data_IF_640230015876
#
_entry.id   IF_640230015876
#
_cell.length_a   1.000
_cell.length_b   1.000
_cell.length_c   1.000
_cell.angle_alpha   90.00
_cell.angle_beta   90.00
_cell.angle_gamma   90.00
#
_symmetry.space_group_name_H-M   'P 1'
#
loop_
_entity.id
_entity.type
_entity.pdbx_description
1 polymer ?
#
# COMPACT_ATOMS: atom_id res chain seq x y z
N UNK A 1 -31.54 -25.32 -40.09
CA UNK A 1 -31.08 -24.78 -39.45
C UNK A 1 -30.63 -25.03 -37.73
N UNK A 2 -30.02 -26.58 -37.38
CA UNK A 2 -30.39 -26.60 -36.22
C UNK A 2 -29.09 -28.07 -36.03
N UNK A 3 -28.18 -27.93 -36.58
CA UNK A 3 -26.74 -28.88 -36.70
C UNK A 3 -24.90 -27.75 -36.20
N UNK A 4 -25.27 -26.39 -36.13
CA UNK A 4 -23.89 -25.89 -35.79
C UNK A 4 -24.40 -25.18 -34.27
N UNK A 5 -25.09 -25.42 -33.77
CA UNK A 5 -25.34 -24.90 -31.98
C UNK A 5 -24.48 -26.03 -31.00
N UNK A 6 -24.05 -27.26 -31.22
CA UNK A 6 -23.59 -28.11 -30.47
C UNK A 6 -21.83 -28.21 -30.59
N UNK A 7 -21.26 -27.61 -31.36
CA UNK A 7 -20.15 -27.68 -31.58
C UNK A 7 -19.57 -26.17 -30.17
N UNK A 8 -20.36 -25.06 -30.08
CA UNK A 8 -19.68 -24.19 -29.44
C UNK A 8 -19.99 -24.47 -27.83
N UNK A 9 -20.85 -25.34 -27.48
CA UNK A 9 -21.14 -25.83 -26.23
C UNK A 9 -19.76 -26.84 -25.86
N UNK A 10 -19.22 -27.50 -26.43
CA UNK A 10 -18.29 -28.33 -26.33
C UNK A 10 -16.85 -27.59 -26.03
N UNK A 11 -16.63 -26.03 -26.53
CA UNK A 11 -15.68 -25.26 -26.11
C UNK A 11 -15.45 -24.85 -25.29
N UNK A 12 -16.84 -24.46 -24.76
CA UNK A 12 -16.99 -23.80 -23.38
C UNK A 12 -16.71 -24.59 -21.96
N UNK A 13 -17.11 -25.62 -22.37
CA UNK A 13 -16.69 -26.84 -21.25
C UNK A 13 -15.28 -27.15 -20.55
N UNK A 14 -14.74 -27.15 -21.83
CA UNK A 14 -12.81 -27.48 -22.23
C UNK A 14 -11.85 -26.55 -21.70
N UNK A 15 -12.63 -25.34 -21.31
CA UNK A 15 -11.30 -24.28 -20.32
C UNK A 15 -11.42 -24.05 -19.52
N UNK A 16 -12.63 -24.45 -18.60
CA UNK A 16 -12.68 -24.86 -17.13
C UNK A 16 -12.35 -26.04 -16.10
N UNK A 17 -12.07 -27.12 -17.08
CA UNK A 17 -11.30 -27.65 -16.45
C UNK A 17 -9.73 -27.70 -16.84
N UNK A 18 -8.95 -26.80 -17.53
CA UNK A 18 -7.59 -26.50 -17.13
C UNK A 18 -7.36 -25.92 -15.97
N UNK A 19 -8.03 -25.34 -15.00
CA UNK A 19 -7.35 -24.81 -14.21
C UNK A 19 -6.80 -25.18 -13.22
N UNK A 20 -7.69 -26.96 -12.86
CA UNK A 20 -6.86 -27.46 -11.36
C UNK A 20 -6.96 -29.02 -11.46
N UNK A 21 -5.47 -29.10 -12.12
CA UNK A 21 -4.98 -30.47 -12.12
C UNK A 21 -4.50 -31.20 -10.97
N UNK A 22 -5.07 -31.48 -10.06
CA UNK A 22 -4.77 -32.34 -9.05
C UNK A 22 -3.28 -32.97 -8.86
N UNK A 23 -2.43 -32.64 -7.70
CA UNK A 23 -1.48 -33.32 -8.06
C UNK A 23 -1.18 -34.52 -7.35
N UNK A 24 -0.67 -35.83 -8.02
CA UNK A 24 -1.01 -37.30 -7.32
C UNK A 24 0.14 -37.37 -6.81
N UNK A 25 0.05 -37.98 -5.78
CA UNK A 25 1.73 -38.69 -4.67
C UNK A 25 1.81 -39.72 -4.56
N UNK A 26 2.72 -40.38 -4.08
CA UNK A 26 3.14 -41.74 -4.06
C UNK A 26 2.69 -42.56 -2.79
N UNK A 27 2.79 -41.38 -1.81
CA UNK A 27 2.89 -41.77 -0.11
C UNK A 27 1.24 -40.39 0.24
N UNK A 28 1.05 -40.56 1.21
CA UNK A 28 0.18 -39.53 1.88
C UNK A 28 0.86 -38.23 1.78
N UNK A 29 0.05 -37.02 1.63
CA UNK A 29 0.22 -35.57 1.97
C UNK A 29 0.53 -35.67 2.65
N UNK A 30 1.73 -35.17 3.23
CA UNK A 30 2.06 -34.34 4.43
C UNK A 30 2.76 -32.99 4.13
N UNK A 31 2.87 -32.23 5.31
CA UNK A 31 4.02 -30.76 5.08
C UNK A 31 4.97 -31.04 4.21
N UNK A 32 5.37 -32.20 5.00
CA UNK A 32 7.30 -32.46 3.92
C UNK A 32 7.24 -32.84 2.80
N UNK A 33 5.93 -33.49 2.29
CA UNK A 33 5.36 -33.67 0.54
C UNK A 33 5.23 -32.70 0.55
N UNK A 34 4.19 -31.63 0.77
CA UNK A 34 3.76 -30.79 0.56
C UNK A 34 4.81 -29.64 0.12
N UNK A 35 5.70 -29.40 1.03
CA UNK A 35 6.48 -28.12 1.12
C UNK A 35 7.73 -28.83 0.05
N UNK A 36 7.72 -30.05 0.07
CA UNK A 36 8.90 -30.41 -1.24
C UNK A 36 8.09 -30.53 -2.80
N UNK A 37 7.42 -30.13 -3.34
CA UNK A 37 6.31 -30.23 -4.22
C UNK A 37 6.88 -29.29 -5.49
N UNK A 38 6.64 -29.55 -6.22
CA UNK A 38 7.26 -28.29 -7.16
C UNK A 38 5.75 -27.51 -7.87
N UNK A 39 5.87 -26.03 -7.35
CA UNK A 39 4.54 -25.56 -8.34
C UNK A 39 4.71 -24.72 -9.50
N UNK A 40 3.81 -24.42 -10.17
CA UNK A 40 3.83 -24.10 -11.20
C UNK A 40 4.01 -22.25 -11.33
N UNK A 41 4.20 -21.42 -12.51
CA UNK A 41 4.80 -20.04 -12.81
C UNK A 41 3.25 -20.03 -13.95
N UNK A 42 1.85 -19.32 -13.17
CA UNK A 42 1.04 -18.88 -14.34
C UNK A 42 1.16 -17.51 -14.58
N UNK A 43 0.90 -17.46 -15.67
CA UNK A 43 0.80 -15.81 -16.30
C UNK A 43 -0.37 -15.05 -16.23
N UNK A 44 -0.34 -14.01 -16.12
CA UNK A 44 -1.79 -13.29 -16.08
C UNK A 44 -3.05 -13.69 -15.39
N UNK A 45 -3.28 -13.84 -14.35
CA UNK A 45 -4.18 -14.10 -13.44
C UNK A 45 -5.24 -12.73 -13.38
N UNK A 46 -5.96 -12.95 -14.61
CA UNK A 46 -7.21 -12.22 -14.65
C UNK A 46 -6.77 -10.37 -14.55
N UNK A 47 -5.67 -10.09 -13.77
CA UNK A 47 -5.09 -8.78 -13.84
C UNK A 47 -5.29 -7.83 -15.63
N UNK A 48 -6.33 -7.54 -15.03
CA UNK A 48 -7.26 -6.15 -16.01
C UNK A 48 -6.23 -5.48 -16.53
N UNK A 49 -4.97 -5.24 -17.12
CA UNK A 49 -4.75 -3.89 -17.74
C UNK A 49 -5.46 -3.25 -17.20
N UNK A 50 -6.18 -2.00 -16.59
CA UNK A 50 -7.39 -1.52 -15.86
C UNK A 50 -7.96 -0.96 -17.21
N UNK A 51 -8.48 -0.93 -18.23
CA UNK A 51 -8.86 -0.39 -19.58
C UNK A 51 -10.29 0.05 -19.24
N UNK A 52 -10.73 -0.49 -17.78
CA UNK A 52 -11.88 -0.03 -17.36
C UNK A 52 -11.83 0.98 -16.90
N UNK A 53 -11.01 2.30 -16.83
CA UNK A 53 -11.22 3.49 -16.58
C UNK A 53 -10.50 3.81 -18.49
N UNK A 54 -11.25 4.63 -18.71
CA UNK A 54 -11.50 5.00 -20.16
C UNK A 54 -10.43 6.61 -20.27
N UNK A 55 -9.50 6.65 -19.21
CA UNK A 55 -8.67 7.37 -19.38
C UNK A 55 -7.22 7.75 -18.92
N UNK A 56 -6.77 6.08 -18.96
CA UNK A 56 -5.41 6.19 -19.61
C UNK A 56 -4.30 6.65 -20.45
N UNK A 57 -3.94 7.91 -20.18
CA UNK A 57 -3.59 8.47 -21.13
C UNK A 57 -2.26 7.83 -22.25
N UNK A 58 -1.97 6.66 -21.91
CA UNK A 58 -0.49 6.28 -22.19
C UNK A 58 -1.07 5.63 -23.98
N UNK A 59 -0.02 5.78 -24.82
CA UNK A 59 0.00 5.25 -25.97
C UNK A 59 0.33 3.80 -26.26
N UNK A 60 0.31 2.90 -27.19
CA UNK A 60 0.83 1.69 -27.45
C UNK A 60 2.28 1.76 -27.04
N UNK A 61 3.04 2.54 -27.49
CA UNK A 61 4.72 2.61 -27.47
C UNK A 61 4.56 2.69 -25.90
N UNK A 62 4.18 3.72 -25.42
CA UNK A 62 4.33 3.78 -23.57
C UNK A 62 3.99 2.82 -23.21
N UNK A 63 2.84 1.67 -23.20
CA UNK A 63 2.71 0.47 -22.80
C UNK A 63 3.59 -0.42 -23.01
N UNK A 64 3.64 -0.60 -24.27
CA UNK A 64 4.53 -1.42 -24.43
C UNK A 64 6.47 -1.45 -23.81
N UNK A 65 6.50 -0.16 -23.35
CA UNK A 65 7.70 0.28 -22.91
C UNK A 65 7.72 -0.10 -21.41
N UNK A 66 6.64 0.18 -20.51
CA UNK A 66 6.47 0.14 -19.29
C UNK A 66 6.71 -1.84 -19.32
N UNK A 67 5.61 -2.28 -19.77
CA UNK A 67 5.58 -3.90 -19.54
C UNK A 67 7.07 -4.56 -19.93
N UNK A 68 7.94 -4.19 -20.81
CA UNK A 68 9.35 -4.64 -20.90
C UNK A 68 10.21 -4.14 -19.82
N UNK A 69 9.95 -3.47 -18.59
CA UNK A 69 10.35 -3.07 -17.92
C UNK A 69 10.03 -3.99 -16.77
N UNK A 70 8.51 -4.36 -16.05
CA UNK A 70 7.80 -4.68 -15.78
C UNK A 70 8.15 -6.70 -15.99
N UNK A 71 8.70 -6.85 -17.56
CA UNK A 71 8.88 -8.45 -17.22
C UNK A 71 10.46 -8.92 -17.02
N UNK A 72 11.41 -7.17 -17.15
CA UNK A 72 12.60 -7.49 -16.54
C UNK A 72 12.63 -7.70 -15.55
N UNK A 73 11.75 -7.29 -14.28
CA UNK A 73 11.83 -7.61 -13.06
C UNK A 73 10.99 -9.40 -13.02
N UNK A 74 9.89 -9.13 -13.86
CA UNK A 74 9.48 -11.08 -13.74
C UNK A 74 10.68 -11.88 -13.81
N UNK A 75 11.66 -11.52 -14.67
CA UNK A 75 13.00 -12.23 -15.24
C UNK A 75 14.01 -12.26 -13.86
N UNK A 76 14.31 -11.31 -13.44
CA UNK A 76 14.87 -11.07 -12.05
C UNK A 76 14.31 -12.16 -10.78
N UNK A 77 12.89 -12.34 -10.45
CA UNK A 77 12.20 -13.00 -9.25
C UNK A 77 12.14 -14.56 -10.37
N UNK A 78 12.06 -14.61 -11.26
CA UNK A 78 11.88 -16.04 -11.68
C UNK A 78 13.63 -17.00 -11.64
N UNK A 79 14.43 -16.05 -11.86
CA UNK A 79 16.17 -16.35 -11.57
C UNK A 79 16.70 -16.74 -9.76
N UNK A 80 15.24 -16.19 -9.29
CA UNK A 80 15.55 -16.65 -8.02
C UNK A 80 15.03 -17.52 -7.19
N UNK A 81 13.76 -17.68 -8.10
CA UNK A 81 12.84 -18.48 -7.75
C UNK A 81 12.64 -19.40 -8.99
N UNK A 82 13.19 -20.18 -9.74
CA UNK A 82 12.77 -20.88 -10.56
C UNK A 82 11.85 -21.83 -10.98
N UNK A 83 12.07 -22.97 -9.56
CA UNK A 83 10.62 -23.69 -9.21
C UNK A 83 10.15 -22.87 -7.75
N UNK A 84 9.06 -22.81 -7.51
CA UNK A 84 8.34 -22.33 -6.60
C UNK A 84 8.10 -23.69 -5.91
N UNK A 85 8.59 -23.86 -4.79
CA UNK A 85 8.46 -25.19 -3.88
C UNK A 85 7.06 -25.05 -2.45
N UNK A 86 6.43 -25.83 -3.21
CA UNK A 86 5.15 -25.94 -2.09
C UNK A 86 4.09 -24.80 -2.54
N UNK A 87 4.34 -23.91 -3.61
CA UNK A 87 3.64 -22.78 -3.93
C UNK A 87 3.48 -23.30 -5.23
N UNK A 88 2.03 -22.47 -6.03
CA UNK A 88 2.12 -22.14 -7.15
C UNK A 88 2.43 -20.55 -7.24
N UNK A 89 3.12 -19.69 -8.12
CA UNK A 89 3.03 -18.27 -8.55
C UNK A 89 2.25 -18.00 -9.54
N UNK A 90 1.80 -17.09 -9.30
CA UNK A 90 0.86 -16.17 -10.18
C UNK A 90 1.15 -14.63 -10.46
N UNK A 91 1.66 -14.28 -11.85
CA UNK A 91 1.85 -12.57 -11.69
C UNK A 91 1.17 -11.86 -12.67
N UNK A 92 0.97 -10.45 -12.61
CA UNK A 92 0.30 -9.45 -13.06
C UNK A 92 1.26 -8.10 -13.85
N UNK A 93 0.65 -7.85 -15.00
CA UNK A 93 0.89 -6.19 -14.64
C UNK A 93 -0.16 -5.07 -14.03
N UNK A 94 0.26 -4.22 -13.57
CA UNK A 94 -0.64 -3.00 -13.23
C UNK A 94 0.01 -1.86 -14.09
N UNK A 95 -0.87 -1.02 -14.69
CA UNK A 95 -0.59 0.13 -15.46
C UNK A 95 -1.47 1.06 -14.69
N UNK A 96 -1.25 2.79 -14.49
CA UNK A 96 -2.99 3.76 -13.47
C UNK A 96 -1.74 5.06 -13.97
N UNK A 97 -3.03 5.61 -13.56
CA UNK A 97 -2.16 7.51 -13.08
C UNK A 97 -1.86 6.86 -11.37
N UNK A 98 -0.69 7.51 -11.12
CA UNK A 98 -0.34 7.97 -9.84
C UNK A 98 -0.49 9.07 -9.42
N UNK A 99 -1.48 9.82 -8.19
CA UNK A 99 -1.36 10.51 -7.49
C UNK A 99 -0.12 11.76 -7.24
N UNK A 100 0.95 10.67 -6.70
CA UNK A 100 2.32 11.37 -6.55
C UNK A 100 2.70 11.94 -8.19
N UNK A 101 2.82 10.99 -8.99
CA UNK A 101 2.96 11.06 -10.29
C UNK A 101 2.35 12.40 -11.04
N UNK A 102 1.35 12.83 -10.44
CA UNK A 102 0.81 13.86 -10.54
C UNK A 102 0.79 15.31 -9.88
N UNK A 103 1.53 14.65 -8.95
CA UNK A 103 2.18 16.20 -8.12
C UNK A 103 1.02 16.97 -7.33
N UNK A 104 -0.22 16.65 -6.80
CA UNK A 104 -1.63 17.15 -6.35
C UNK A 104 -1.73 18.07 -5.69
N UNK A 105 -1.27 19.35 -5.65
CA UNK A 105 -2.06 20.27 -4.77
C UNK A 105 -3.27 20.74 -4.86
N UNK A 106 -3.81 21.26 -3.70
CA UNK A 106 -5.45 21.26 -3.13
C UNK A 106 -4.80 23.10 -2.72
N UNK A 107 -5.97 23.55 -3.53
CA UNK A 107 -5.87 25.63 -3.17
C UNK A 107 -7.29 25.97 -3.18
N UNK A 108 -7.39 26.41 -1.94
CA UNK A 108 -8.63 26.98 -1.79
C UNK A 108 -9.03 28.48 -2.86
N UNK A 109 -10.24 28.37 -3.31
CA UNK A 109 -10.74 29.15 -4.41
C UNK A 109 -11.37 30.43 -3.78
N UNK A 110 -11.82 31.20 -4.61
CA UNK A 110 -12.24 32.33 -4.08
C UNK A 110 -13.89 32.38 -3.26
N UNK A 111 -14.09 30.92 -3.31
CA UNK A 111 -14.99 30.81 -2.46
C UNK A 111 -14.72 29.94 -1.34
N UNK A 112 -13.50 30.00 -0.91
CA UNK A 112 -13.11 28.79 0.12
C UNK A 112 -13.55 27.55 0.02
N UNK A 113 -13.44 26.57 -1.01
CA UNK A 113 -13.51 25.42 -1.81
C UNK A 113 -12.60 25.17 -2.35
N UNK A 114 -12.16 23.93 -1.63
CA UNK A 114 -11.01 23.25 -1.80
C UNK A 114 -10.69 22.40 -3.28
N UNK A 115 -9.75 22.88 -4.43
CA UNK A 115 -9.98 22.44 -5.53
C UNK A 115 -8.61 21.83 -5.68
N UNK A 116 -8.77 20.31 -5.92
CA UNK A 116 -7.77 19.89 -6.78
C UNK A 116 -7.06 20.39 -8.07
N UNK A 117 -5.57 20.98 -8.14
CA UNK A 117 -4.68 21.42 -8.85
C UNK A 117 -3.70 20.03 -9.46
N UNK A 118 -3.66 19.65 -10.67
CA UNK A 118 -2.60 18.64 -11.15
C UNK A 118 -1.70 19.89 -11.29
N UNK A 119 -0.08 19.88 -10.24
CA UNK A 119 0.89 20.81 -10.78
C UNK A 119 1.74 20.44 -11.84
N UNK A 120 1.49 18.83 -12.71
CA UNK A 120 2.33 18.52 -13.61
C UNK A 120 1.33 18.28 -14.80
N UNK A 121 0.87 19.23 -15.65
CA UNK A 121 -0.11 18.97 -17.14
C UNK A 121 0.02 17.44 -17.57
N UNK A 122 1.35 16.71 -17.39
CA UNK A 122 1.73 15.64 -17.60
C UNK A 122 2.27 14.19 -16.99
N UNK A 123 1.22 13.74 -16.64
CA UNK A 123 1.15 12.79 -15.66
C UNK A 123 2.08 11.74 -15.71
N UNK A 124 3.16 11.13 -14.75
CA UNK A 124 3.95 10.12 -14.88
C UNK A 124 3.08 8.56 -14.88
N UNK A 125 3.50 7.85 -15.71
CA UNK A 125 3.06 6.76 -15.43
C UNK A 125 3.16 5.80 -14.31
N UNK A 126 2.57 5.50 -13.42
CA UNK A 126 2.46 4.57 -12.57
C UNK A 126 2.09 3.01 -12.71
N UNK A 127 3.15 2.25 -12.33
CA UNK A 127 2.98 0.49 -12.98
C UNK A 127 3.58 -0.49 -12.17
N UNK A 128 3.00 -1.63 -11.64
CA UNK A 128 3.68 -2.48 -11.14
C UNK A 128 3.90 -3.77 -11.47
N UNK A 129 4.87 -4.57 -11.46
CA UNK A 129 4.53 -6.26 -11.27
C UNK A 129 4.34 -6.93 -9.71
N UNK A 130 3.14 -7.07 -9.87
CA UNK A 130 2.99 -8.13 -8.79
C UNK A 130 2.53 -9.61 -8.94
N UNK A 131 3.16 -10.03 -7.74
CA UNK A 131 3.36 -11.81 -7.68
C UNK A 131 2.80 -12.17 -6.59
N UNK A 132 1.68 -13.32 -6.68
CA UNK A 132 1.58 -13.91 -5.52
C UNK A 132 2.12 -14.95 -5.48
N UNK A 133 2.14 -15.89 -4.05
CA UNK A 133 2.68 -17.07 -4.08
C UNK A 133 1.27 -18.10 -3.24
N UNK A 134 0.85 -18.86 -4.17
CA UNK A 134 -0.33 -19.48 -3.52
C UNK A 134 -0.13 -21.15 -3.02
N UNK A 135 -0.55 -21.07 -2.13
CA UNK A 135 0.05 -22.31 -1.17
C UNK A 135 -0.42 -23.94 -1.29
N UNK A 136 -0.09 -24.76 -2.13
CA UNK A 136 -0.70 -25.60 -1.96
C UNK A 136 -1.02 -26.89 -0.81
N UNK A 137 -2.12 -27.53 -1.08
CA UNK A 137 -3.48 -27.87 0.15
C UNK A 137 -3.28 -29.14 0.07
N UNK A 138 -3.19 -29.98 1.03
CA UNK A 138 -3.35 -31.66 0.89
C UNK A 138 -4.85 -31.70 0.72
N UNK A 139 -5.45 -32.60 -0.45
CA UNK A 139 -7.18 -33.10 -0.18
C UNK A 139 -7.42 -33.64 0.89
N UNK A 140 -8.34 -33.14 1.66
CA UNK A 140 -8.93 -34.01 3.09
C UNK A 140 -9.81 -35.07 2.19
N UNK A 141 -10.41 -35.10 1.00
CA UNK A 141 -10.82 -36.35 0.78
C UNK A 141 -10.00 -37.46 0.28
N UNK A 142 -8.80 -37.61 -0.12
CA UNK A 142 -7.84 -38.17 -1.08
C UNK A 142 -6.63 -38.02 -0.20
N UNK A 143 -6.04 -38.65 0.87
CA UNK A 143 -4.96 -38.54 1.39
C UNK A 143 -3.61 -38.55 0.27
N UNK A 144 -3.68 -38.73 -1.13
CA UNK A 144 -2.70 -39.25 -1.99
C UNK A 144 -2.98 -37.90 -3.07
N UNK A 145 -3.74 -37.15 -2.22
CA UNK A 145 -4.06 -35.82 -3.25
C UNK A 145 -3.53 -34.52 -2.51
N UNK A 146 -2.39 -33.59 -3.72
CA UNK A 146 -2.17 -32.23 -3.72
C UNK A 146 -3.24 -31.60 -4.83
N UNK A 147 -4.54 -30.39 -3.72
CA UNK A 147 -4.49 -29.25 -4.74
C UNK A 147 -3.41 -28.30 -4.71
N UNK A 148 -3.40 -27.53 -6.06
CA UNK A 148 -2.75 -26.57 -6.28
C UNK A 148 -3.26 -25.38 -5.67
N UNK A 149 -2.26 -24.39 -5.38
CA UNK A 149 -2.69 -23.44 -4.64
C UNK A 149 -3.56 -22.18 -5.23
N UNK A 150 -3.21 -22.25 -6.87
CA UNK A 150 -3.68 -21.01 -7.77
C UNK A 150 -4.70 -22.06 -8.49
N UNK A 151 -6.42 -20.97 -8.28
CA UNK A 151 -6.10 -19.80 -8.42
C UNK A 151 -6.87 -19.33 -6.45
N UNK A 152 -6.50 -19.81 -5.93
CA UNK A 152 -6.43 -19.35 -4.17
C UNK A 152 -6.41 -17.97 -3.57
N UNK A 153 -6.82 -18.11 -2.77
CA UNK A 153 -6.44 -16.61 -2.27
C UNK A 153 -4.95 -17.25 -1.66
N UNK A 154 -4.08 -15.97 -1.35
CA UNK A 154 -2.39 -15.82 -0.63
C UNK A 154 -2.66 -14.47 -0.18
N UNK A 155 -1.84 -14.34 0.84
CA UNK A 155 -1.77 -12.91 1.57
C UNK A 155 0.00 -12.93 1.63
N UNK A 156 0.85 -13.95 0.43
CA UNK A 156 2.06 -13.62 -0.14
C UNK A 156 2.38 -13.09 -1.27
N UNK A 157 2.66 -12.26 -1.22
CA UNK A 157 3.16 -11.04 -2.65
C UNK A 157 3.88 -10.36 -2.36
N UNK A 158 4.86 -10.64 -3.86
CA UNK A 158 6.10 -9.88 -4.33
C UNK A 158 5.58 -8.45 -5.00
N UNK A 159 6.05 -7.18 -5.32
CA UNK A 159 5.19 -6.32 -5.79
C UNK A 159 6.63 -5.67 -5.76
N UNK A 160 6.17 -4.42 -7.37
CA UNK A 160 7.63 -3.80 -7.61
C UNK A 160 6.49 -2.64 -7.99
N UNK A 161 6.79 -1.46 -7.69
CA UNK A 161 6.01 -0.11 -8.23
C UNK A 161 7.06 0.83 -8.57
N UNK A 162 6.37 1.72 -9.48
CA UNK A 162 7.24 2.69 -10.17
C UNK A 162 6.44 3.81 -10.11
N UNK A 163 7.46 5.11 -10.03
CA UNK A 163 6.74 6.50 -9.95
C UNK A 163 5.44 6.64 -8.87
N UNK A 164 5.61 5.94 -7.93
CA UNK A 164 4.77 5.82 -6.86
C UNK A 164 5.46 5.59 -5.44
N UNK A 165 4.81 6.67 -4.43
CA UNK A 165 5.02 5.60 -2.95
C UNK A 165 4.24 5.37 -2.23
N UNK A 166 3.06 4.76 -2.23
CA UNK A 166 2.30 4.14 -1.78
C UNK A 166 2.16 3.47 -1.33
N UNK A 167 3.14 2.79 -1.65
CA UNK A 167 3.66 0.53 -1.04
C UNK A 167 4.69 1.18 0.09
N UNK A 168 5.19 2.47 0.17
CA UNK A 168 6.09 2.91 1.38
C UNK A 168 6.06 4.10 1.89
N UNK A 169 4.91 4.59 1.28
CA UNK A 169 4.38 5.93 2.16
C UNK A 169 2.73 5.67 1.84
N UNK A 170 1.55 5.38 3.21
CA UNK A 170 0.04 5.37 2.80
C UNK A 170 -0.62 6.56 2.88
N UNK A 171 -1.42 7.00 2.32
CA UNK A 171 -2.24 7.93 2.31
C UNK A 171 -2.94 7.86 3.23
N UNK A 172 -3.34 9.64 3.82
CA UNK A 172 -3.60 9.43 5.46
C UNK A 172 -5.53 8.92 4.63
N UNK A 173 -6.23 8.37 4.26
CA UNK A 173 -7.81 8.01 3.50
C UNK A 173 -8.11 9.31 3.26
N UNK A 174 -9.33 9.45 3.24
CA UNK A 174 -10.24 10.30 3.14
C UNK A 174 -10.65 12.04 3.57
N UNK A 175 -9.36 11.90 4.32
CA UNK A 175 -9.26 12.94 5.52
C UNK A 175 -7.63 13.30 4.88
N UNK A 176 -6.54 12.95 3.97
CA UNK A 176 -5.54 12.99 3.74
C UNK A 176 -5.55 15.00 2.95
N UNK A 177 -6.53 15.12 2.17
CA UNK A 177 -7.09 16.44 1.90
C UNK A 177 -7.66 17.11 3.54
N UNK A 178 -7.71 16.70 4.34
CA UNK A 178 -7.96 17.88 5.59
C UNK A 178 -6.89 18.25 5.79
N UNK A 179 -5.61 17.61 5.70
CA UNK A 179 -4.33 17.70 6.50
C UNK A 179 -3.07 17.97 5.27
N UNK A 180 -3.22 19.39 4.88
CA UNK A 180 -2.34 19.88 4.14
C UNK A 180 -0.98 20.70 4.33
N UNK A 181 -0.19 19.94 3.61
CA UNK A 181 1.41 21.32 4.47
C UNK A 181 1.77 21.80 2.89
N UNK A 182 1.53 23.04 2.91
CA UNK A 182 1.62 24.13 1.74
C UNK A 182 0.58 23.39 0.57
N UNK A 183 -0.48 23.31 0.70
CA UNK A 183 -1.29 22.40 -0.18
C UNK A 183 -1.06 21.10 -0.85
N UNK A 184 0.21 20.50 -0.28
CA UNK A 184 0.45 19.04 -0.29
C UNK A 184 -0.39 17.97 0.85
N UNK A 185 -1.14 17.18 0.27
CA UNK A 185 -1.88 15.74 0.98
C UNK A 185 -0.58 15.68 2.34
N UNK A 186 -0.32 15.17 2.99
CA UNK A 186 0.06 13.92 4.26
C UNK A 186 -0.10 12.61 3.81
N UNK A 187 1.25 12.08 3.87
CA UNK A 187 1.36 10.64 4.16
C UNK A 187 1.92 9.91 5.56
N UNK A 188 1.67 9.09 5.63
CA UNK A 188 2.17 8.21 6.45
C UNK A 188 3.33 7.35 6.25
N UNK A 189 4.65 7.61 6.18
CA UNK A 189 5.99 7.04 6.01
C UNK A 189 5.97 5.88 7.01
N UNK A 190 6.12 4.46 6.47
CA UNK A 190 6.36 3.48 7.97
C UNK A 190 7.49 3.29 8.50
N UNK A 191 7.50 2.97 9.34
CA UNK A 191 8.77 3.15 10.84
C UNK A 191 10.09 2.39 9.55
N UNK A 192 10.60 3.06 9.82
CA UNK A 192 12.10 2.88 9.43
C UNK A 192 12.82 1.40 10.05
N UNK A 193 13.16 0.42 9.73
CA UNK A 193 13.59 -0.34 10.18
C UNK A 193 15.34 0.08 10.17
N UNK A 194 15.73 0.18 8.95
CA UNK A 194 17.70 0.48 8.95
C UNK A 194 17.58 0.88 7.22
N UNK A 195 18.89 1.25 7.08
CA UNK A 195 19.31 2.12 5.69
C UNK A 195 20.52 1.04 5.30
N UNK A 196 20.45 0.47 4.42
CA UNK A 196 21.09 0.03 4.03
C UNK A 196 21.70 -0.25 2.43
N UNK A 197 23.03 -0.29 1.58
CA UNK A 197 23.36 0.38 0.65
C UNK A 197 22.99 1.34 -0.60
N UNK A 198 22.33 2.23 0.85
CA UNK A 198 21.54 3.64 0.69
C UNK A 198 20.30 3.62 -0.11
N UNK A 199 19.77 2.26 0.82
CA UNK A 199 18.25 2.46 0.28
C UNK A 199 17.53 2.59 1.71
N UNK A 200 16.46 3.20 1.73
CA UNK A 200 15.26 2.39 2.76
C UNK A 200 14.60 1.79 3.36
N UNK A 201 14.62 0.90 4.02
CA UNK A 201 14.12 -0.44 4.88
C UNK A 201 13.32 -0.31 5.70
N UNK A 202 12.10 -0.32 5.27
CA UNK A 202 11.08 -0.68 5.67
C UNK A 202 10.63 -2.06 6.42
N UNK A 203 10.30 -2.22 7.64
CA UNK A 203 9.50 -3.48 8.12
C UNK A 203 8.56 -3.62 9.27
N UNK A 204 7.26 -4.22 8.61
CA UNK A 204 6.37 -3.94 9.73
C UNK A 204 5.78 -5.46 10.00
N UNK A 205 5.74 -5.65 11.61
CA UNK A 205 4.29 -6.90 11.74
C UNK A 205 3.52 -6.42 11.85
N UNK A 206 2.32 -6.40 10.80
CA UNK A 206 0.94 -6.32 10.82
C UNK A 206 -0.13 -7.12 12.18
N UNK A 207 0.16 -6.89 13.22
CA UNK A 207 -0.99 -7.53 14.25
C UNK A 207 -1.87 -6.28 14.14
N UNK A 208 -2.14 -4.83 13.12
CA UNK A 208 -3.33 -4.01 13.46
C UNK A 208 -4.30 -4.09 12.04
N UNK A 209 -4.25 -4.91 10.84
CA UNK A 209 -5.08 -5.25 10.43
C UNK A 209 -5.45 -6.96 10.53
N UNK A 210 -6.13 -7.38 11.09
CA UNK A 210 -6.38 -8.74 10.99
C UNK A 210 -6.86 -9.21 9.59
N UNK A 211 -6.33 -10.32 8.87
CA UNK A 211 -7.07 -10.49 7.75
C UNK A 211 -5.41 -10.28 6.54
N UNK A 212 -4.47 -9.64 6.90
CA UNK A 212 -3.50 -9.07 5.87
C UNK A 212 -1.86 -9.96 6.49
N UNK A 213 -1.19 -9.87 5.58
CA UNK A 213 0.26 -10.62 5.49
C UNK A 213 0.86 -10.02 6.84
N UNK A 214 0.87 -11.44 8.38
CA UNK A 214 2.02 -10.78 9.46
C UNK A 214 2.80 -10.02 8.93
N UNK A 215 3.74 -9.75 8.15
CA UNK A 215 5.32 -9.58 7.78
C UNK A 215 5.32 -8.72 6.53
N UNK A 216 5.69 -7.58 6.45
CA UNK A 216 6.16 -6.96 5.78
C UNK A 216 7.82 -6.14 5.44
N UNK A 217 8.30 -6.50 4.40
CA UNK A 217 9.80 -6.06 3.93
C UNK A 217 9.32 -5.03 2.45
N UNK A 218 9.81 -3.70 3.05
CA UNK A 218 9.81 -2.58 1.77
C UNK A 218 11.09 -1.59 1.84
N UNK A 219 11.25 -1.53 0.55
CA UNK A 219 12.27 -1.02 0.08
C UNK A 219 12.25 -0.22 -0.68
N UNK A 220 12.77 1.40 -0.82
CA UNK A 220 12.89 2.24 -1.49
C UNK A 220 13.45 2.49 -2.17
N UNK A 221 13.54 3.12 -3.48
CA UNK A 221 14.69 3.24 -4.51
C UNK A 221 14.61 4.12 -4.95
N UNK A 222 15.37 5.02 -5.05
CA UNK A 222 15.48 6.73 -5.42
C UNK A 222 16.62 7.13 -5.60
N UNK A 223 16.47 8.45 -6.40
CA UNK A 223 17.88 9.38 -6.65
C UNK A 223 18.79 9.03 -5.26
N UNK A 224 20.21 8.88 -5.51
CA UNK A 224 21.08 9.48 -4.16
C UNK A 224 21.27 10.69 -3.95
N UNK A 225 20.52 10.76 -2.59
CA UNK A 225 20.97 12.10 -1.84
C UNK A 225 19.51 12.80 -2.29
N UNK A 226 18.57 12.41 -3.20
CA UNK A 226 17.55 13.25 -3.05
C UNK A 226 15.89 12.44 -2.74
N UNK A 227 15.27 12.58 -1.64
CA UNK A 227 13.77 11.60 -1.06
C UNK A 227 12.98 12.33 -2.12
N UNK A 228 12.29 11.30 -2.39
CA UNK A 228 10.48 11.57 -2.81
C UNK A 228 9.74 11.97 -2.32
N UNK A 229 9.66 12.42 -1.18
CA UNK A 229 9.53 13.26 -0.09
C UNK A 229 10.06 14.45 1.13
N UNK A 230 9.61 14.85 1.64
CA UNK A 230 10.16 16.15 2.45
C UNK A 230 9.21 15.86 3.91
N UNK A 231 10.13 15.61 4.90
CA UNK A 231 9.53 14.95 6.32
C UNK A 231 8.91 16.33 6.80
N UNK A 232 7.49 15.87 7.37
CA UNK A 232 6.62 17.43 7.96
C UNK A 232 7.26 17.58 9.65
N UNK A 233 7.41 18.92 9.74
CA UNK A 233 8.37 18.93 11.11
C UNK A 233 7.05 18.91 12.21
N UNK A 234 7.65 18.43 13.08
CA UNK A 234 6.34 18.67 14.27
C UNK A 234 5.68 20.12 14.64
N UNK A 235 6.17 21.01 14.56
CA UNK A 235 5.11 22.09 13.85
C UNK A 235 3.97 22.78 13.29
N UNK A 236 4.47 21.98 11.96
CA UNK A 236 4.01 21.71 10.98
C UNK A 236 2.70 20.66 11.07
N UNK A 237 2.73 19.67 11.71
CA UNK A 237 1.76 18.86 11.46
C UNK A 237 1.15 19.05 13.09
N UNK A 238 1.79 19.59 14.25
CA UNK A 238 1.09 20.10 15.61
C UNK A 238 -0.25 21.21 14.94
N UNK A 239 0.56 22.10 13.76
CA UNK A 239 -0.29 23.03 13.76
C UNK A 239 -1.74 23.06 12.82
N UNK A 240 -1.74 21.83 12.00
CA UNK A 240 -2.83 21.08 11.17
C UNK A 240 -3.50 20.43 12.06
N UNK A 241 -2.85 19.36 12.91
CA UNK A 241 -3.38 18.57 13.61
C UNK A 241 -4.67 19.06 14.56
N UNK A 242 -4.37 20.59 15.60
CA UNK A 242 -5.17 21.01 15.85
C UNK A 242 -6.41 21.75 15.28
N UNK A 243 -6.26 22.06 13.72
CA UNK A 243 -7.11 22.79 13.33
C UNK A 243 -8.04 21.96 12.58
N UNK A 244 -7.35 20.55 12.06
CA UNK A 244 -8.31 19.47 11.79
C UNK A 244 -9.33 18.97 12.95
N UNK A 245 -8.56 18.20 14.06
CA UNK A 245 -9.43 17.62 15.05
C UNK A 245 -10.41 18.71 15.74
N UNK A 246 -10.01 20.20 15.49
CA UNK A 246 -10.82 21.37 15.79
C UNK A 246 -12.45 21.02 14.84
N UNK A 247 -11.98 21.02 13.21
CA UNK A 247 -13.22 20.88 12.58
C UNK A 247 -13.82 19.79 12.96
N UNK A 248 -13.17 18.49 13.25
CA UNK A 248 -13.85 17.18 13.43
C UNK A 248 -14.41 16.68 14.26
N UNK A 249 -14.22 17.65 15.52
CA UNK A 249 -14.97 17.78 17.06
C UNK A 249 -16.21 18.28 16.37
N UNK A 250 -16.27 19.86 16.21
CA UNK A 250 -16.96 20.78 15.52
C UNK A 250 -18.29 20.41 14.81
N UNK A 251 -17.78 19.15 13.45
CA UNK A 251 -18.67 18.61 12.75
C UNK A 251 -19.27 17.49 12.98
N UNK A 252 -18.61 16.47 14.39
CA UNK A 252 -19.30 15.47 14.82
C UNK A 252 -20.42 16.19 15.84
N UNK A 253 -20.02 17.11 16.70
CA UNK A 253 -21.05 17.91 17.59
C UNK A 253 -22.11 18.30 17.08
N UNK A 254 -22.48 19.13 15.70
CA UNK A 254 -23.64 19.63 14.96
C UNK A 254 -24.14 18.10 14.61
N UNK A 255 -23.45 17.17 14.38
CA UNK A 255 -24.25 16.27 14.32
C UNK A 255 -25.20 14.95 15.10
N UNK A 256 -24.33 15.51 15.83
CA UNK A 256 -25.04 14.60 17.65
C UNK A 256 -26.55 15.19 18.09
N UNK A 257 -26.49 16.69 17.59
CA UNK A 257 -26.91 17.55 17.71
C UNK A 257 -29.08 17.69 17.06
N UNK A 258 -28.24 17.08 15.85
CA UNK A 258 -29.31 16.88 14.35
C UNK A 258 -30.40 15.22 15.01
N UNK A 259 -29.32 14.07 15.92
CA UNK A 259 -30.02 13.32 16.00
C UNK A 259 -31.61 13.99 17.36
N UNK A 260 -32.82 13.50 16.89
CA UNK A 260 -33.98 13.72 17.76
C UNK A 260 -34.01 12.51 18.93
N UNK A 261 -34.09 12.77 19.40
CA UNK A 261 -34.38 12.07 20.69
C UNK A 261 -36.15 12.26 20.84
N UNK A 262 -36.77 10.79 20.92
CA UNK A 262 -37.92 10.58 21.24
C UNK A 262 -38.49 10.47 22.88
N UNK A 263 -37.50 10.34 23.51
CA UNK A 263 -38.27 10.35 24.78
C UNK A 263 -37.36 11.79 26.29
N UNK A 264 -37.77 11.69 27.20
CA UNK A 264 -37.13 12.40 28.19
C UNK A 264 -35.82 11.71 28.30
N UNK A 265 -35.66 10.16 28.78
CA UNK A 265 -34.83 9.81 29.05
C UNK A 265 -33.55 9.61 28.28
N UNK A 266 -34.28 9.84 26.56
CA UNK A 266 -33.31 9.55 25.29
C UNK A 266 -32.61 11.24 25.13
N UNK A 267 -33.33 12.24 25.66
CA UNK A 267 -32.97 13.60 25.54
C UNK A 267 -31.73 13.43 27.07
N UNK A 268 -31.51 12.83 28.00
CA UNK A 268 -30.61 12.68 28.66
C UNK A 268 -29.91 12.44 28.56
N UNK A 269 -29.94 11.11 28.20
CA UNK A 269 -28.34 10.46 27.53
C UNK A 269 -27.77 10.83 26.52
N UNK A 270 -28.50 11.74 25.66
CA UNK A 270 -27.95 12.19 24.77
C UNK A 270 -27.21 13.86 25.25
N UNK A 271 -27.55 14.04 26.02
CA UNK A 271 -27.14 15.47 26.77
C UNK A 271 -25.56 14.64 27.56
N UNK A 272 -25.81 13.92 28.33
CA UNK A 272 -24.21 13.16 28.56
C UNK A 272 -23.48 12.93 27.78
N UNK A 273 -23.83 12.07 26.62
CA UNK A 273 -23.23 11.83 25.08
C UNK A 273 -22.45 12.94 24.62
N UNK A 274 -22.85 14.23 24.75
CA UNK A 274 -22.45 15.86 24.33
C UNK A 274 -21.59 15.87 25.31
N UNK A 275 -21.97 15.88 26.37
CA UNK A 275 -21.02 16.81 27.34
C UNK A 275 -19.26 15.70 27.64
N UNK A 276 -19.97 14.32 28.01
CA UNK A 276 -18.94 13.62 27.33
C UNK A 276 -17.59 13.87 26.35
N UNK A 277 -18.37 13.84 24.99
CA UNK A 277 -17.80 14.59 23.65
C UNK A 277 -17.00 15.36 24.06
N UNK A 278 -17.41 16.53 24.55
CA UNK A 278 -17.23 17.95 24.78
C UNK A 278 -15.57 17.61 25.78
N UNK A 279 -15.95 17.03 26.70
CA UNK A 279 -14.67 16.98 27.48
C UNK A 279 -13.59 16.12 26.85
N UNK A 280 -13.67 14.85 25.91
CA UNK A 280 -13.07 14.25 25.36
C UNK A 280 -12.14 15.18 24.37
N UNK A 281 -13.35 16.25 23.41
CA UNK A 281 -12.65 16.96 22.34
C UNK A 281 -12.00 18.08 23.29
N UNK A 282 -12.15 18.73 24.37
CA UNK A 282 -11.22 19.44 25.18
C UNK A 282 -9.98 19.28 25.92
N UNK A 283 -9.82 17.69 26.15
CA UNK A 283 -8.70 17.24 26.65
C UNK A 283 -7.66 16.78 25.43
N UNK A 284 -8.38 16.63 24.83
CA UNK A 284 -7.17 16.26 23.10
C UNK A 284 -7.18 17.59 22.65
N UNK A 285 -7.61 18.61 22.47
CA UNK A 285 -7.09 19.74 21.65
C UNK A 285 -6.24 20.83 23.00
N UNK A 286 -6.11 20.02 24.42
CA UNK A 286 -5.29 20.70 25.59
C UNK A 286 -4.06 19.63 25.22
N UNK A 287 -4.18 18.75 25.25
CA UNK A 287 -2.75 17.69 25.06
C UNK A 287 -2.39 18.26 23.79
N UNK A 288 -2.69 18.70 22.60
CA UNK A 288 -1.73 18.96 21.22
C UNK A 288 -1.50 19.89 21.47
N UNK A 289 -1.90 21.21 22.25
CA UNK A 289 -1.28 22.74 22.47
C UNK A 289 -0.36 22.45 23.45
N UNK A 290 -0.12 21.67 24.34
CA UNK A 290 0.74 21.58 25.42
C UNK A 290 2.06 20.86 24.81
N UNK A 291 1.76 20.03 24.46
CA UNK A 291 2.84 19.20 23.00
C UNK A 291 3.41 20.62 22.20
N UNK A 292 2.68 21.34 21.62
CA UNK A 292 3.47 22.41 21.35
C UNK A 292 3.72 23.31 21.87
N UNK A 293 3.34 23.19 22.88
CA UNK A 293 4.33 24.59 23.83
C UNK A 293 5.51 23.65 24.35
N UNK A 294 5.35 22.16 24.78
CA UNK A 294 6.80 21.66 25.01
C UNK A 294 7.86 21.46 23.78
N UNK A 295 7.21 21.03 22.83
CA UNK A 295 8.25 21.14 22.00
C UNK A 295 9.15 22.34 21.54
N UNK A 296 8.41 23.28 21.25
CA UNK A 296 8.66 24.94 21.24
C UNK A 296 9.56 24.92 22.79
N UNK A 297 9.54 24.62 23.79
CA UNK A 297 10.54 24.84 24.46
C UNK A 297 11.83 24.01 24.93
N UNK A 298 11.67 22.57 23.85
CA UNK A 298 13.02 21.98 24.18
C UNK A 298 13.43 22.00 22.77
N UNK A 299 12.90 23.47 21.16
CA UNK A 299 13.62 23.47 20.34
C UNK A 299 13.34 21.87 19.28
N UNK A 300 12.28 21.40 19.93
CA UNK A 300 12.14 19.91 19.07
C UNK A 300 11.22 20.29 17.77
N UNK A 301 10.56 22.07 17.44
CA UNK A 301 9.36 22.38 16.33
C UNK A 301 10.12 21.85 15.06
N UNK A 302 11.36 21.73 14.73
CA UNK A 302 11.91 21.34 13.68
C UNK A 302 12.33 20.23 13.18
N UNK A 303 12.97 18.93 13.89
CA UNK A 303 12.38 17.51 14.02
C UNK A 303 11.34 17.07 13.35
N UNK A 304 11.22 16.13 12.29
CA UNK A 304 10.66 15.28 11.92
C UNK A 304 9.05 14.97 12.72
N UNK A 305 8.08 15.11 12.21
CA UNK A 305 6.66 14.53 12.87
C UNK A 305 6.93 12.94 12.99
N UNK A 306 6.79 11.94 13.78
CA UNK A 306 6.86 10.54 13.62
C UNK A 306 5.49 10.21 14.80
N UNK A 307 4.65 9.79 14.51
CA UNK A 307 3.50 9.36 14.95
C UNK A 307 3.31 7.83 15.45
N UNK A 308 2.21 7.54 16.34
CA UNK A 308 1.69 6.14 16.35
C UNK A 308 0.47 5.77 14.63
N UNK A 309 -0.11 4.85 14.54
CA UNK A 309 -0.57 4.16 13.41
C UNK A 309 -1.64 4.72 13.90
N UNK A 310 -2.30 5.92 14.59
CA UNK A 310 -3.53 6.20 15.20
C UNK A 310 -3.82 8.34 15.19
N UNK A 311 -3.87 8.49 13.64
CA UNK A 311 -4.11 10.03 13.42
C UNK A 311 -5.53 10.18 13.61
N UNK A 312 -6.19 8.87 13.66
CA UNK A 312 -7.85 8.95 13.69
C UNK A 312 -8.41 8.90 15.45
N UNK A 313 -7.62 8.69 15.80
CA UNK A 313 -7.81 8.24 17.33
C UNK A 313 -6.95 8.74 18.35
N UNK A 314 -6.89 10.27 17.89
CA UNK A 314 -6.24 11.06 19.12
C UNK A 314 -7.00 10.92 20.46
N UNK A 315 -5.71 10.76 21.24
CA UNK A 315 -6.46 10.25 22.57
C UNK A 315 -5.53 11.03 23.69
N UNK A 316 -6.00 11.72 24.67
CA UNK A 316 -5.66 12.98 25.53
C UNK A 316 -4.47 12.52 25.91
N UNK A 317 -4.32 10.72 26.43
CA UNK A 317 -3.15 10.75 27.21
C UNK A 317 -1.97 9.97 26.33
N UNK A 318 -2.25 9.82 25.46
CA UNK A 318 -1.45 8.96 24.06
C UNK A 318 -0.52 10.01 23.83
N UNK A 319 1.18 9.07 23.54
CA UNK A 319 2.25 10.27 23.52
C UNK A 319 1.76 10.51 21.74
N UNK A 320 1.75 11.52 21.64
CA UNK A 320 1.78 12.08 20.19
C UNK A 320 3.41 11.83 19.40
N UNK A 321 4.06 11.92 19.72
CA UNK A 321 5.14 11.70 19.02
C UNK A 321 6.23 10.65 19.65
N UNK A 322 6.18 9.74 18.58
CA UNK A 322 7.30 8.28 19.08
C UNK A 322 8.44 8.15 18.57
N UNK A 323 9.51 7.39 18.13
CA UNK A 323 10.84 7.15 17.61
C UNK A 323 10.67 6.48 16.34
N UNK A 324 11.26 6.66 15.62
CA UNK A 324 11.68 6.38 13.91
C UNK A 324 11.31 5.30 13.92
N UNK A 325 11.75 4.21 14.30
CA UNK A 325 11.60 2.42 14.56
C UNK A 325 10.14 2.05 14.72
N UNK A 326 9.60 2.77 15.36
CA UNK A 326 8.18 2.35 15.45
C UNK A 326 6.77 3.41 15.17
N UNK A 327 7.08 4.39 15.05
CA UNK A 327 6.28 5.12 14.57
C UNK A 327 6.13 5.25 12.81
N UNK A 328 5.02 6.06 12.42
CA UNK A 328 4.80 6.76 10.79
C UNK A 328 5.64 8.22 10.99
N UNK A 329 6.57 8.17 10.18
CA UNK A 329 7.12 9.27 9.88
C UNK A 329 5.89 10.07 8.70
N UNK A 330 5.69 11.52 9.40
CA UNK A 330 4.49 12.03 8.41
C UNK A 330 5.23 12.96 7.30
N UNK A 331 4.95 12.68 6.39
CA UNK A 331 5.39 12.98 5.10
C UNK A 331 4.75 13.81 3.95
N UNK A 332 5.18 14.88 3.47
CA UNK A 332 4.52 15.37 2.20
C UNK A 332 5.09 14.85 0.76
N UNK A 333 4.50 15.46 -0.66
CA UNK A 333 5.47 14.67 -1.45
C UNK A 333 6.45 15.74 -1.70
N UNK A 334 7.64 15.64 -2.29
CA UNK A 334 8.35 16.20 -2.99
C UNK A 334 8.23 16.68 -4.48
N UNK A 335 7.87 17.98 -4.82
CA UNK A 335 7.30 18.46 -5.51
C UNK A 335 8.40 18.94 -6.76
N UNK A 336 9.78 18.91 -6.40
CA UNK A 336 10.82 18.95 -7.15
C UNK A 336 11.06 17.76 -7.67
N UNK A 337 10.96 16.05 -7.14
CA UNK A 337 11.77 15.27 -7.24
C UNK A 337 11.19 14.54 -8.66
N UNK A 338 10.13 14.81 -9.38
CA UNK A 338 9.85 14.41 -10.32
C UNK A 338 10.30 15.11 -11.54
N UNK A 339 11.61 15.06 -12.34
CA UNK A 339 11.77 15.70 -13.52
C UNK A 339 10.88 15.47 -14.90
N UNK A 340 10.70 16.34 -15.06
CA UNK A 340 9.47 16.62 -16.54
C UNK A 340 9.72 16.09 -17.84
N UNK A 341 11.36 16.37 -17.76
CA UNK A 341 12.22 16.31 -18.92
C UNK A 341 11.98 14.89 -19.90
N UNK A 342 11.48 14.13 -18.65
CA UNK A 342 12.03 12.07 -19.22
C UNK A 342 10.77 12.25 -19.50
N UNK A 343 10.25 10.94 -20.45
CA UNK A 343 9.53 10.42 -20.75
C UNK A 343 8.22 9.94 -19.89
N UNK A 344 6.99 9.72 -20.19
CA UNK A 344 6.15 9.58 -19.06
C UNK A 344 6.32 7.97 -18.64
N UNK A 345 6.68 6.87 -19.14
CA UNK A 345 7.32 5.81 -18.49
C UNK A 345 8.46 5.49 -18.31
N UNK A 346 9.07 6.67 -17.60
CA UNK A 346 10.39 6.17 -17.41
C UNK A 346 10.54 5.81 -15.70
N UNK A 347 10.65 4.87 -14.75
CA UNK A 347 10.64 4.90 -13.86
C UNK A 347 12.02 6.38 -13.03
N UNK A 348 11.00 6.72 -12.07
CA UNK A 348 12.07 7.81 -11.53
C UNK A 348 12.34 7.33 -9.98
N UNK A 349 11.24 6.69 -9.45
CA UNK A 349 11.07 6.32 -8.08
C UNK A 349 10.89 4.33 -8.81
N UNK A 350 11.29 3.77 -7.42
CA UNK A 350 10.72 2.46 -7.67
C UNK A 350 10.75 1.81 -5.72
N UNK A 351 9.90 1.32 -5.76
CA UNK A 351 9.23 0.14 -4.44
C UNK A 351 9.20 -1.30 -4.52
N UNK A 352 9.70 -1.33 -3.74
CA UNK A 352 9.97 -3.34 -3.88
C UNK A 352 9.10 -3.58 -2.34
N UNK A 353 8.37 -4.99 -2.41
CA UNK A 353 7.62 -5.14 -1.38
C UNK A 353 7.25 -6.28 -1.10
N UNK A 354 7.34 -7.37 -0.12
CA UNK A 354 7.31 -8.57 0.23
C UNK A 354 6.64 -8.60 1.45
N UNK A 355 5.24 -8.98 1.43
CA UNK A 355 4.33 -9.55 2.14
C UNK A 355 4.36 -11.00 2.25
N UNK A 356 4.03 -11.63 3.60
CA UNK A 356 3.86 -12.82 3.41
C UNK A 356 3.60 -13.64 5.03
N UNK A 357 3.32 -14.54 5.33
CA UNK A 357 2.85 -15.16 6.43
C UNK A 357 3.95 -16.21 7.19
N UNK A 358 4.24 -15.67 8.37
CA UNK A 358 5.44 -16.73 9.18
C UNK A 358 4.96 -17.92 9.21
N UNK A 359 3.89 -17.98 9.49
CA UNK A 359 3.24 -19.27 9.82
C UNK A 359 3.20 -20.42 8.75
N UNK A 360 3.75 -20.47 7.61
CA UNK A 360 3.30 -20.70 6.54
C UNK A 360 4.97 -20.64 5.77
N UNK A 361 5.33 -22.09 6.12
CA UNK A 361 6.71 -22.34 5.85
C UNK A 361 7.34 -22.16 4.45
N UNK A 362 6.98 -22.98 3.10
CA UNK A 362 7.10 -22.42 1.82
C UNK A 362 6.73 -20.78 1.53
N UNK A 363 6.09 -19.91 2.11
CA UNK A 363 5.72 -18.64 1.74
C UNK A 363 7.23 -18.06 2.22
N UNK A 364 7.36 -17.96 3.85
CA UNK A 364 8.58 -17.82 4.52
C UNK A 364 9.60 -18.23 3.85
N UNK A 365 9.74 -18.68 3.53
CA UNK A 365 11.32 -19.87 2.84
C UNK A 365 11.26 -18.69 1.17
N UNK A 366 9.95 -18.81 0.62
CA UNK A 366 9.89 -17.78 -1.18
C UNK A 366 10.36 -16.19 -0.45
N UNK A 367 9.84 -16.18 0.54
CA UNK A 367 10.03 -14.39 0.99
C UNK A 367 11.73 -14.15 1.62
N UNK A 368 12.09 -15.26 2.49
CA UNK A 368 13.65 -15.33 2.79
C UNK A 368 14.61 -14.78 1.20
N UNK A 369 14.30 -15.99 0.69
CA UNK A 369 14.87 -16.08 -0.68
C UNK A 369 14.67 -14.83 -1.68
N UNK A 370 14.03 -14.14 -1.68
CA UNK A 370 13.80 -12.98 -2.28
C UNK A 370 14.40 -11.92 -1.87
N UNK A 371 13.65 -11.91 -0.41
CA UNK A 371 14.91 -10.98 0.05
C UNK A 371 16.46 -10.71 0.44
N UNK A 372 16.87 -12.05 0.34
CA UNK A 372 18.12 -12.11 0.43
C UNK A 372 18.79 -11.95 -1.14
N UNK A 373 18.33 -12.08 -2.24
CA UNK A 373 18.90 -12.37 -3.43
C UNK A 373 18.66 -11.32 -4.36
N UNK A 374 17.39 -10.92 -4.13
CA UNK A 374 16.79 -10.06 -5.21
C UNK A 374 17.56 -8.91 -5.57
N UNK A 375 17.68 -8.74 -6.75
CA UNK A 375 18.83 -7.43 -7.21
C UNK A 375 18.69 -6.15 -7.47
N UNK A 376 18.07 -5.65 -6.02
CA UNK A 376 17.63 -4.04 -5.78
C UNK A 376 18.67 -3.05 -6.91
N UNK A 377 19.82 -3.64 -6.94
CA UNK A 377 21.19 -2.27 -7.72
C UNK A 377 20.72 -2.26 -9.08
N UNK A 378 19.87 -3.46 -9.53
CA UNK A 378 19.25 -3.32 -11.29
C UNK A 378 18.18 -2.48 -11.16
N UNK A 379 17.33 -2.92 -9.98
CA UNK A 379 16.24 -1.85 -10.28
C UNK A 379 16.52 0.04 -9.82
N UNK A 380 17.82 0.17 -8.99
CA UNK A 380 18.05 1.18 -9.11
C UNK A 380 18.67 1.83 -10.69
N UNK A 381 19.94 0.61 -11.50
CA UNK A 381 20.18 0.95 -12.79
C UNK A 381 19.02 1.75 -13.31
N UNK A 382 17.43 1.41 -13.30
CA UNK A 382 16.48 1.62 -14.19
C UNK A 382 16.11 3.03 -14.07
N UNK A 383 16.53 3.61 -12.59
CA UNK A 383 15.54 5.10 -12.42
C UNK A 383 16.19 5.94 -13.78
N UNK A 384 15.54 6.76 -14.21
CA UNK A 384 15.63 7.97 -15.34
C UNK A 384 16.30 7.45 -16.76
N UNK A 385 15.74 5.86 -16.95
CA UNK A 385 16.41 5.32 -18.03
C UNK A 385 15.18 3.93 -18.53
#
# INVERSE_FOLDING_TARGET
MKKQIIIILFFIVSFSSWSQRIIKTETPCSNEVLYKTPGKWFTDYGGMLDNGSEYIPFNKTQVSETVKRMNAVRDMLMKICPVPMGVDAAWHHSIGRGSFAEQVRFVKNSQDILNREALIEKPVATYGFICGFFEHNCNPQNPKEIWPGFPGETDTWFTVGANGIGNVATEVNEHSEKMLINGYPIHLRQPLKEKSDGYEIFNYKTNVFPGFANNIWRVLIHRKGELPYIPVTRKQYLDQAIIYLTDFYEEALKSFELVPAQSQDEQNIKKDQINNFIKNRDAVLNHYKEELEQATKKGLLESPAIIPLGLYAAIADEQIFVDENVGYMVVTENPKYMRKDLPKYIPQILTVSMAWDEEWKPQADVAKLIMEKFPIQKLQAMIDK
#
